data_IF_538740171138
#
_entry.id   IF_538740171138
#
_cell.length_a   1.000
_cell.length_b   1.000
_cell.length_c   1.000
_cell.angle_alpha   90.00
_cell.angle_beta   90.00
_cell.angle_gamma   90.00
#
_symmetry.space_group_name_H-M   'P 1'
#
loop_
_entity.id
_entity.type
_entity.pdbx_description
1 polymer ?
#
# COMPACT_ATOMS: atom_id res chain seq x y z
N UNK A 1 -9.74 11.07 -1.71
CA UNK A 1 -10.60 10.02 -1.38
C UNK A 1 -10.36 9.16 -0.12
N UNK A 2 -11.74 9.47 0.73
CA UNK A 2 -11.80 8.87 2.18
C UNK A 2 -11.39 6.98 2.15
N UNK A 3 -10.44 6.66 2.36
CA UNK A 3 -10.24 5.14 2.32
C UNK A 3 -8.89 4.81 2.29
N UNK A 4 -8.96 3.40 2.46
CA UNK A 4 -7.14 2.93 2.58
C UNK A 4 -6.94 2.39 1.14
N UNK A 5 -5.92 3.14 0.77
CA UNK A 5 -4.88 2.39 -0.26
C UNK A 5 -4.22 0.97 0.14
N UNK A 6 -4.86 -0.03 -0.38
CA UNK A 6 -4.11 -1.04 -0.34
C UNK A 6 -2.88 -1.23 -0.75
N UNK A 7 -2.06 -0.70 -2.01
CA UNK A 7 -1.18 -0.55 -1.71
C UNK A 7 -0.71 0.86 -1.54
N UNK A 8 0.40 1.31 -0.81
CA UNK A 8 0.50 2.73 -0.72
C UNK A 8 0.97 3.09 -1.81
N UNK A 9 -0.12 4.71 -2.36
CA UNK A 9 0.00 5.09 -3.32
C UNK A 9 0.97 5.75 -3.65
N UNK A 10 1.51 6.75 -2.34
CA UNK A 10 2.85 7.22 -2.70
C UNK A 10 4.37 6.46 -3.41
N UNK A 11 3.98 5.07 -3.35
CA UNK A 11 5.27 4.25 -4.02
C UNK A 11 5.15 4.48 -5.25
N UNK A 12 4.04 4.89 -5.94
CA UNK A 12 3.55 5.44 -7.60
C UNK A 12 3.63 6.12 -8.22
N UNK A 13 3.76 7.53 -6.94
CA UNK A 13 3.75 8.56 -7.68
C UNK A 13 5.13 8.77 -8.33
N UNK A 14 4.51 9.51 -9.23
CA UNK A 14 5.56 9.48 -10.92
C UNK A 14 5.49 8.57 -11.67
N UNK A 15 5.09 7.43 -11.31
CA UNK A 15 5.37 6.15 -12.50
C UNK A 15 4.22 6.50 -13.20
N UNK A 16 5.35 6.67 -14.95
CA UNK A 16 4.81 7.11 -15.73
C UNK A 16 3.07 6.75 -16.24
N UNK A 17 2.30 5.61 -15.72
CA UNK A 17 1.79 4.85 -16.03
C UNK A 17 1.13 5.10 -15.28
N UNK A 18 1.03 5.42 -13.82
CA UNK A 18 0.29 4.89 -12.43
C UNK A 18 -0.31 6.43 -12.70
N UNK A 19 -2.24 6.26 -12.61
CA UNK A 19 -3.39 6.91 -12.71
C UNK A 19 -3.72 7.21 -10.41
N UNK A 20 -3.22 8.07 -10.20
CA UNK A 20 -3.68 8.59 -8.63
C UNK A 20 -4.60 8.29 -8.18
N UNK A 21 -6.19 8.49 -9.03
CA UNK A 21 -7.49 9.19 -8.63
C UNK A 21 -8.02 7.53 -9.22
N UNK A 22 -7.01 6.55 -9.79
CA UNK A 22 -7.81 4.82 -10.21
C UNK A 22 -7.16 3.84 -9.56
N UNK A 23 -6.36 4.70 -8.25
CA UNK A 23 -5.57 3.75 -7.30
C UNK A 23 -6.91 2.92 -6.09
N UNK A 24 -6.87 1.97 -6.28
CA UNK A 24 -7.75 0.53 -5.64
C UNK A 24 -7.36 0.82 -3.98
N UNK A 25 -8.54 1.72 -3.39
CA UNK A 25 -9.03 1.50 -2.08
C UNK A 25 -10.09 0.90 -1.65
N UNK A 26 -10.14 0.58 -0.54
CA UNK A 26 -11.01 0.32 0.55
C UNK A 26 -11.72 1.38 1.11
N UNK A 27 -13.14 1.80 0.65
CA UNK A 27 -13.76 2.46 1.61
C UNK A 27 -13.87 2.83 2.84
N UNK A 28 -13.84 4.29 3.41
CA UNK A 28 -14.39 4.27 4.77
C UNK A 28 -15.26 3.37 5.91
N UNK A 29 -16.63 3.41 4.94
CA UNK A 29 -17.73 2.66 5.03
C UNK A 29 -17.91 1.41 5.21
N UNK A 30 -17.15 0.55 3.77
CA UNK A 30 -16.60 -0.60 3.97
C UNK A 30 -16.16 -1.69 5.14
N UNK A 31 -14.94 -0.59 5.94
CA UNK A 31 -14.24 -0.65 6.83
C UNK A 31 -14.74 -0.59 8.49
N UNK A 32 -15.84 0.30 8.18
CA UNK A 32 -16.46 0.52 9.04
C UNK A 32 -17.50 -0.84 9.50
N UNK A 33 -18.15 -1.15 8.16
CA UNK A 33 -19.12 -2.21 8.20
C UNK A 33 -18.56 -3.73 8.69
N UNK A 34 -16.91 -4.16 8.34
CA UNK A 34 -16.03 -4.91 8.42
C UNK A 34 -15.41 -4.83 10.02
N UNK A 35 -15.58 -3.58 10.41
CA UNK A 35 -15.07 -2.94 12.00
C UNK A 35 -13.67 -3.59 12.04
N UNK A 36 -13.02 -2.69 10.44
CA UNK A 36 -11.74 -2.68 10.72
C UNK A 36 -11.14 -1.19 11.07
N UNK A 37 -10.07 -1.41 11.43
CA UNK A 37 -9.20 0.01 11.68
C UNK A 37 -8.39 0.94 10.75
N UNK A 38 -9.09 1.55 9.62
CA UNK A 38 -8.18 2.46 8.85
C UNK A 38 -6.62 2.85 9.66
N UNK A 39 -7.01 3.30 10.61
CA UNK A 39 -5.87 4.16 11.19
C UNK A 39 -4.61 2.75 11.38
N UNK A 40 -5.27 1.67 12.28
CA UNK A 40 -4.06 0.57 12.33
C UNK A 40 -3.36 0.21 10.93
N UNK A 41 -4.53 -0.15 10.09
CA UNK A 41 -3.48 -0.22 8.72
C UNK A 41 -2.66 0.89 8.17
N UNK A 42 -2.94 2.48 8.35
CA UNK A 42 -1.95 3.30 7.80
C UNK A 42 -0.68 3.01 8.70
N UNK A 43 -0.98 2.84 10.13
CA UNK A 43 0.32 2.60 11.11
C UNK A 43 1.13 2.03 10.97
N UNK A 44 0.50 0.75 10.31
CA UNK A 44 1.71 -0.44 9.89
C UNK A 44 2.11 -0.35 8.90
N UNK A 45 2.42 -0.19 7.81
CA UNK A 45 2.19 0.56 6.30
C UNK A 45 3.14 1.16 6.56
N UNK A 46 3.27 2.39 7.42
CA UNK A 46 4.12 3.19 8.11
C UNK A 46 5.26 2.67 8.51
N UNK A 47 5.27 2.29 9.55
CA UNK A 47 6.05 0.94 10.09
C UNK A 47 6.74 0.38 9.07
N UNK A 48 6.81 -0.83 8.26
CA UNK A 48 6.80 -1.67 7.43
C UNK A 48 7.67 -0.68 6.41
N UNK A 49 7.04 -0.05 5.54
CA UNK A 49 8.00 1.34 4.67
C UNK A 49 9.09 1.45 5.32
N UNK A 50 8.78 1.98 6.97
CA UNK A 50 10.10 2.87 7.61
C UNK A 50 11.11 1.59 7.67
N UNK A 51 11.10 0.63 7.99
CA UNK A 51 11.78 -0.74 8.40
C UNK A 51 12.56 -1.12 7.22
N UNK A 52 11.64 -1.21 5.88
CA UNK A 52 12.07 -1.77 4.37
C UNK A 52 13.33 -0.50 4.34
N UNK A 53 13.25 1.07 4.61
CA UNK A 53 13.63 2.06 3.97
C UNK A 53 14.84 1.55 4.91
N UNK A 54 15.17 1.79 6.03
CA UNK A 54 16.53 1.39 6.68
C UNK A 54 17.21 0.00 6.72
N UNK A 55 16.43 -1.29 6.02
CA UNK A 55 17.17 -2.56 6.07
C UNK A 55 17.88 -2.51 5.10
N UNK A 56 17.75 -1.71 4.28
CA UNK A 56 19.07 -1.74 2.28
C UNK A 56 17.91 -2.67 1.97
N UNK A 57 17.21 -3.39 1.93
CA UNK A 57 16.41 -4.44 1.02
C UNK A 57 15.58 -3.49 -0.03
N UNK A 58 15.73 -4.80 -1.44
CA UNK A 58 15.46 -3.72 -2.85
C UNK A 58 13.74 -3.20 -2.59
N UNK A 59 13.38 -2.29 -3.15
CA UNK A 59 12.41 -1.77 -3.11
C UNK A 59 11.82 -2.22 -4.66
N UNK A 60 10.97 -3.28 -4.05
CA UNK A 60 10.26 -4.27 -5.15
C UNK A 60 8.31 -4.73 -4.94
N UNK A 61 7.97 -5.04 -5.82
CA UNK A 61 6.57 -5.28 -5.32
C UNK A 61 6.14 -5.81 -4.60
N UNK A 62 7.23 -7.03 -4.44
CA UNK A 62 7.02 -8.48 -3.51
C UNK A 62 6.81 -7.53 -1.79
N UNK A 63 7.67 -6.89 -1.96
CA UNK A 63 7.84 -5.98 -0.39
C UNK A 63 6.62 -5.37 -0.42
N UNK A 64 6.25 -4.48 -1.39
CA UNK A 64 5.08 -3.86 -1.51
C UNK A 64 3.75 -4.73 -1.20
N UNK A 65 3.31 -6.02 -2.21
CA UNK A 65 2.49 -6.73 -1.69
C UNK A 65 2.48 -7.32 -0.10
N UNK A 66 3.68 -7.94 0.78
CA UNK A 66 3.95 -8.20 1.68
C UNK A 66 3.47 -7.00 2.44
N UNK A 67 4.03 -5.73 2.90
CA UNK A 67 3.45 -4.62 3.62
C UNK A 67 2.15 -4.57 3.58
N UNK A 68 0.96 -4.64 1.81
CA UNK A 68 0.25 -4.60 2.09
C UNK A 68 -0.75 -5.41 2.89
N UNK A 69 -0.37 -6.68 2.59
CA UNK A 69 -1.17 -7.75 3.25
C UNK A 69 -0.97 -7.51 4.98
N UNK A 70 0.31 -6.95 5.31
CA UNK A 70 0.33 -7.45 6.92
C UNK A 70 -0.31 -6.00 7.34
N UNK A 71 -0.20 -5.24 7.10
CA UNK A 71 -1.46 -3.71 7.27
C UNK A 71 -2.50 -4.37 7.37
N UNK A 72 -3.17 -4.89 5.97
CA UNK A 72 -4.57 -5.09 6.45
C UNK A 72 -5.00 -6.34 7.69
N UNK A 73 -4.25 -7.24 7.83
CA UNK A 73 -4.42 -8.05 8.79
C UNK A 73 -4.11 -7.21 10.56
N UNK A 74 -2.89 -6.21 10.61
CA UNK A 74 -3.25 -4.89 11.30
C UNK A 74 -3.98 -4.60 11.33
N UNK A 75 -5.17 -4.12 10.67
CA UNK A 75 -6.20 -3.51 10.57
C UNK A 75 -7.05 -4.46 10.82
N UNK A 76 -7.62 -5.74 11.04
CA UNK A 76 -8.45 -6.39 11.47
C UNK A 76 -9.07 -7.35 10.31
N UNK A 77 -8.40 -7.31 9.32
CA UNK A 77 -8.79 -7.93 7.96
C UNK A 77 -8.37 -9.27 8.30
N UNK A 78 -9.17 -10.65 7.86
CA UNK A 78 -8.91 -11.98 8.19
C UNK A 78 -7.88 -12.36 6.90
N UNK A 79 -6.72 -13.44 6.96
CA UNK A 79 -6.14 -13.51 5.84
C UNK A 79 -6.71 -14.27 4.88
N UNK A 80 -7.86 -14.87 4.55
CA UNK A 80 -8.48 -14.47 2.95
C UNK A 80 -8.62 -13.15 2.62
N UNK A 81 -9.48 -12.72 3.68
CA UNK A 81 -9.78 -11.28 3.35
C UNK A 81 -8.59 -10.47 2.70
N UNK A 82 -7.68 -10.25 3.42
CA UNK A 82 -6.34 -9.19 3.00
C UNK A 82 -6.05 -9.86 1.88
N UNK A 83 -5.46 -11.40 1.52
CA UNK A 83 -4.90 -11.95 0.13
C UNK A 83 -6.02 -11.97 -0.98
N UNK A 84 -7.61 -11.89 -0.86
CA UNK A 84 -8.36 -11.04 -2.14
C UNK A 84 -8.39 -9.44 -2.54
N UNK A 85 -8.10 -8.38 -1.58
CA UNK A 85 -8.42 -7.41 -1.36
C UNK A 85 -6.78 -6.95 -1.93
N UNK A 86 -5.70 -7.62 -1.42
CA UNK A 86 -3.82 -7.38 -2.16
C UNK A 86 -4.29 -8.19 -3.96
N UNK A 87 -5.01 -9.15 -3.95
CA UNK A 87 -4.61 -9.44 -5.50
C UNK A 87 -5.59 -8.58 -6.32
N UNK A 88 -6.76 -7.78 -5.89
CA UNK A 88 -7.61 -7.00 -6.63
C UNK A 88 -6.92 -5.54 -6.43
N UNK A 89 -6.00 -5.10 -5.89
CA UNK A 89 -5.03 -3.87 -5.76
C UNK A 89 -4.15 -4.50 -6.66
N UNK A 90 -3.27 -5.38 -6.92
CA UNK A 90 -2.41 -5.86 -8.02
C UNK A 90 -3.02 -5.68 -9.03
N UNK A 91 -3.90 -6.31 -9.49
CA UNK A 91 -4.64 -6.30 -10.90
C UNK A 91 -4.93 -4.55 -11.45
N UNK A 92 -5.22 -4.20 -10.80
CA UNK A 92 -5.36 -2.65 -10.72
C UNK A 92 -4.37 -2.24 -11.27
N UNK A 93 -2.92 -2.24 -10.48
CA UNK A 93 -1.41 -1.41 -10.25
C UNK A 93 -1.16 -1.92 -12.41
N UNK A 94 -1.81 -3.82 -12.68
CA UNK A 94 -1.70 -4.58 -13.95
C UNK A 94 -2.24 -3.44 -14.52
N UNK A 95 -3.72 -3.43 -14.85
CA UNK A 95 -4.05 -2.62 -15.94
C UNK A 95 -3.73 -0.68 -15.62
N UNK A 96 -3.12 -0.45 -14.64
CA UNK A 96 -2.36 0.52 -15.06
C UNK A 96 -0.91 0.56 -15.54
N UNK A 97 -0.62 -0.71 -16.00
CA UNK A 97 0.73 -0.75 -16.72
C UNK A 97 2.04 -0.83 -15.27
N UNK A 98 1.38 -0.78 -14.14
CA UNK A 98 2.72 -0.67 -13.27
C UNK A 98 3.41 -1.98 -12.53
N UNK A 99 4.83 -2.09 -13.30
CA UNK A 99 5.44 -3.13 -13.33
C UNK A 99 6.66 -3.19 -11.70
N UNK A 100 6.95 -2.19 -11.34
CA UNK A 100 7.06 -1.77 -9.93
C UNK A 100 7.00 -0.87 -9.30
N UNK A 101 7.60 -0.56 -8.18
CA UNK A 101 7.16 0.58 -7.67
C UNK A 101 8.42 1.84 -7.78
N UNK A 102 7.79 2.97 -7.98
CA UNK A 102 8.96 3.85 -8.13
C UNK A 102 10.06 4.37 -7.14
N UNK A 103 8.99 4.02 -5.79
CA UNK A 103 10.28 4.42 -4.82
C UNK A 103 9.56 3.99 -2.90
N UNK A 104 9.94 4.23 -2.39
CA UNK A 104 9.89 3.56 -1.12
C UNK A 104 8.93 4.38 -0.10
N UNK A 105 7.61 4.59 0.07
CA UNK A 105 7.13 5.50 0.87
C UNK A 105 7.43 5.87 2.04
N UNK A 106 7.02 7.40 1.84
CA UNK A 106 7.63 7.86 3.26
C UNK A 106 8.77 8.10 3.68
N UNK A 107 10.14 7.96 2.54
CA UNK A 107 11.24 7.49 2.52
C UNK A 107 11.33 8.55 2.64
N UNK A 108 12.31 9.42 3.94
CA UNK A 108 12.84 11.33 3.80
C UNK A 108 13.85 11.35 2.64
N UNK A 109 13.76 11.72 1.60
CA UNK A 109 14.89 12.12 0.66
C UNK A 109 15.45 13.45 1.45
N UNK A 110 17.08 12.90 2.38
CA UNK A 110 17.55 13.96 2.63
C UNK A 110 18.30 14.55 1.82
N UNK A 111 17.73 16.00 0.93
CA UNK A 111 17.79 17.01 -0.11
C UNK A 111 18.83 17.59 1.05
N UNK A 112 20.09 17.42 0.92
CA UNK A 112 21.39 18.05 1.85
C UNK A 112 21.45 19.05 0.37
N UNK A 113 20.64 20.10 0.55
CA UNK A 113 21.13 21.41 -0.39
C UNK A 113 21.62 22.27 0.73
#
# INVERSE_FOLDING_TARGET
MKGHHVHAQSGFKGHVTYDPDKGFAISQEYMNEMKWTHQDMTNKQRELFGELAKSGRANTLEEHIRIAYEALIAGGAKPAEARALVEQSLKNLEKQGVKAPSHVPWKKINNHE
#
